data_IF_520126517171
#
_entry.id   IF_520126517171
#
_cell.length_a   1.000
_cell.length_b   1.000
_cell.length_c   1.000
_cell.angle_alpha   90.00
_cell.angle_beta   90.00
_cell.angle_gamma   90.00
#
_symmetry.space_group_name_H-M   'P 1'
#
loop_
_entity.id
_entity.type
_entity.pdbx_description
1 polymer ?
#
# COMPACT_ATOMS: atom_id res chain seq x y z
N UNK A 1 -17.53 -9.27 -10.91
CA UNK A 1 -16.91 -8.07 -10.36
C UNK A 1 -15.99 -8.19 -9.48
N UNK A 2 -14.77 -7.41 -9.85
CA UNK A 2 -13.78 -8.15 -8.68
C UNK A 2 -13.51 -6.67 -7.61
N UNK A 3 -13.02 -7.12 -6.80
CA UNK A 3 -12.89 -5.25 -5.59
C UNK A 3 -11.73 -5.94 -5.16
N UNK A 4 -10.59 -5.21 -5.27
CA UNK A 4 -9.03 -5.28 -4.77
C UNK A 4 -9.36 -4.46 -2.96
N UNK A 5 -9.26 -4.66 -2.01
CA UNK A 5 -9.12 -4.31 -0.90
C UNK A 5 -7.64 -4.28 -0.05
N UNK A 6 -6.59 -3.01 -0.04
CA UNK A 6 -5.45 -3.02 0.40
C UNK A 6 -6.00 -1.95 1.37
N UNK A 7 -4.43 -2.84 2.18
CA UNK A 7 -4.30 -1.71 3.68
C UNK A 7 -3.13 -1.08 3.53
N UNK A 8 -2.95 0.15 3.65
CA UNK A 8 -2.25 1.39 3.87
C UNK A 8 -0.92 0.51 4.20
N UNK A 9 0.71 1.15 3.43
CA UNK A 9 1.32 0.74 3.68
C UNK A 9 2.23 0.64 4.88
N UNK A 10 3.24 0.97 5.32
CA UNK A 10 3.53 1.34 6.76
C UNK A 10 3.75 2.37 6.96
N UNK A 11 3.20 3.00 8.32
CA UNK A 11 3.19 4.28 8.29
C UNK A 11 3.95 4.54 9.80
N UNK A 12 5.19 5.63 10.16
CA UNK A 12 6.21 6.16 10.80
C UNK A 12 4.96 5.97 12.31
N UNK A 13 5.77 5.72 13.69
CA UNK A 13 5.19 5.45 14.70
C UNK A 13 4.80 6.71 15.42
N UNK A 14 5.55 7.99 15.34
CA UNK A 14 5.45 8.99 15.67
C UNK A 14 5.06 10.29 14.52
N UNK A 15 3.96 11.27 14.64
CA UNK A 15 3.71 12.43 14.20
C UNK A 15 3.05 13.02 15.47
N UNK A 16 2.34 14.60 14.50
CA UNK A 16 1.65 15.09 15.78
C UNK A 16 0.54 15.16 15.76
N UNK A 17 -0.52 13.63 15.07
CA UNK A 17 -1.35 12.90 15.44
C UNK A 17 -1.30 11.47 14.43
N UNK A 18 -2.12 10.75 15.32
CA UNK A 18 -2.24 9.74 13.77
C UNK A 18 -2.83 9.54 12.84
N UNK A 19 -3.41 10.67 12.56
CA UNK A 19 -3.74 11.05 11.12
C UNK A 19 -2.85 12.01 10.29
N UNK A 20 -1.84 12.10 10.52
CA UNK A 20 -0.83 12.74 10.11
C UNK A 20 0.66 12.02 9.84
N UNK A 21 0.34 10.81 10.23
CA UNK A 21 1.40 9.85 10.66
C UNK A 21 2.34 9.34 8.96
N UNK A 22 3.13 9.88 7.87
CA UNK A 22 3.72 9.55 6.92
C UNK A 22 4.44 8.19 6.77
N UNK A 23 4.38 7.94 5.46
CA UNK A 23 4.31 6.45 5.20
C UNK A 23 5.61 6.44 5.81
N UNK A 24 6.25 5.36 5.94
CA UNK A 24 7.93 4.94 6.14
C UNK A 24 8.26 4.74 4.65
N UNK A 25 9.63 5.21 4.17
CA UNK A 25 10.54 4.51 2.83
C UNK A 25 9.77 3.13 2.80
N UNK A 26 10.38 2.21 3.62
CA UNK A 26 9.98 1.03 3.65
C UNK A 26 8.17 0.74 2.87
N UNK A 27 7.25 1.36 3.77
CA UNK A 27 5.97 1.37 3.34
C UNK A 27 5.29 1.51 2.19
N UNK A 28 6.04 2.97 1.57
CA UNK A 28 6.22 3.27 0.32
C UNK A 28 6.41 2.08 -0.82
N UNK A 29 8.06 1.74 -0.52
CA UNK A 29 8.01 0.43 -1.31
C UNK A 29 7.78 -0.09 -1.61
N UNK A 30 6.64 -1.15 -0.58
CA UNK A 30 6.25 -1.87 -0.32
C UNK A 30 5.02 -1.72 -0.98
N UNK A 31 4.18 -0.72 -0.77
CA UNK A 31 3.24 -0.42 -1.57
C UNK A 31 3.20 -0.27 -3.65
N UNK A 32 4.59 0.22 -3.96
CA UNK A 32 5.00 0.65 -5.12
C UNK A 32 5.10 -0.91 -5.77
N UNK A 33 6.04 -1.83 -5.35
CA UNK A 33 5.95 -2.88 -5.16
C UNK A 33 4.63 -4.07 -5.58
N UNK A 34 3.90 -3.85 -4.77
CA UNK A 34 2.40 -4.47 -4.79
C UNK A 34 1.46 -4.17 -5.97
N UNK A 35 1.46 -2.47 -6.10
CA UNK A 35 1.01 -1.63 -7.60
C UNK A 35 1.66 -2.60 -8.65
N UNK A 36 2.92 -2.96 -8.58
CA UNK A 36 3.84 -3.33 -9.83
C UNK A 36 3.03 -4.84 -10.10
N UNK A 37 2.95 -5.70 -9.11
CA UNK A 37 2.31 -6.89 -9.18
C UNK A 37 1.22 -7.11 -9.56
N UNK A 38 0.31 -6.08 -9.00
CA UNK A 38 -1.23 -5.53 -9.39
C UNK A 38 -1.04 -5.47 -11.17
N UNK A 39 -0.67 -4.84 -11.00
CA UNK A 39 -0.41 -4.18 -12.52
C UNK A 39 -0.47 -5.80 -13.66
N UNK A 40 0.88 -6.49 -13.26
CA UNK A 40 1.24 -7.43 -13.93
C UNK A 40 -0.08 -8.77 -14.02
N UNK A 41 -0.89 -9.26 -12.84
CA UNK A 41 -1.69 -9.86 -12.38
C UNK A 41 -2.82 -9.27 -12.47
N UNK A 42 -3.65 -8.22 -12.61
CA UNK A 42 -4.61 -7.91 -12.48
C UNK A 42 -5.79 -8.41 -13.73
N UNK A 43 -5.27 -9.10 -14.97
CA UNK A 43 -5.88 -9.68 -15.88
C UNK A 43 -6.17 -11.14 -15.46
N UNK A 44 -5.61 -11.64 -14.39
CA UNK A 44 -5.31 -12.99 -14.25
C UNK A 44 -5.80 -13.80 -12.86
N UNK A 45 -6.64 -12.76 -12.30
CA UNK A 45 -7.29 -13.03 -10.81
C UNK A 45 -8.52 -13.12 -10.93
N UNK A 46 -9.13 -14.54 -10.98
CA UNK A 46 -10.71 -15.06 -11.26
C UNK A 46 -11.42 -15.02 -9.78
#
# INVERSE_FOLDING_TARGET
MQVFIMRHGEAALEAASDAQRPLTLAGHDESVRMAAWLAHRVARID
#
